data_IF_065140258413
#
_entry.id   IF_065140258413
#
_cell.length_a   1.000
_cell.length_b   1.000
_cell.length_c   1.000
_cell.angle_alpha   90.00
_cell.angle_beta   90.00
_cell.angle_gamma   90.00
#
_symmetry.space_group_name_H-M   'P 1'
#
loop_
_entity.id
_entity.type
_entity.pdbx_description
1 polymer ?
#
# COMPACT_ATOMS: atom_id res chain seq x y z
N UNK A 1 19.10 30.58 36.14
CA UNK A 1 17.81 30.50 35.86
C UNK A 1 17.93 28.73 35.54
N UNK A 2 17.91 28.02 36.27
CA UNK A 2 17.12 26.08 35.72
C UNK A 2 16.16 26.20 34.83
N UNK A 3 16.14 26.12 33.71
CA UNK A 3 14.65 25.39 33.07
C UNK A 3 13.86 24.46 33.36
N UNK A 4 12.89 24.75 33.73
CA UNK A 4 12.03 23.36 33.59
C UNK A 4 12.20 22.53 32.41
N UNK A 5 12.83 21.25 32.62
CA UNK A 5 12.61 20.61 31.48
C UNK A 5 11.13 19.66 31.50
N UNK A 6 10.94 20.53 30.49
CA UNK A 6 9.30 20.26 29.98
C UNK A 6 9.38 18.37 30.03
N UNK A 7 8.81 18.00 30.97
CA UNK A 7 8.52 16.47 31.12
C UNK A 7 8.06 16.00 29.84
N UNK A 8 8.93 15.17 28.72
CA UNK A 8 8.14 14.62 27.76
C UNK A 8 7.02 13.48 27.65
N UNK A 9 5.53 14.43 27.33
CA UNK A 9 4.80 13.48 27.67
C UNK A 9 4.82 11.99 26.94
N UNK A 10 4.62 10.76 27.25
CA UNK A 10 4.39 9.29 26.55
C UNK A 10 3.18 9.62 25.91
N UNK A 11 4.40 9.34 24.56
CA UNK A 11 3.54 9.34 23.33
C UNK A 11 2.71 8.31 23.79
N UNK A 12 1.06 8.57 23.55
CA UNK A 12 -0.10 7.20 23.51
C UNK A 12 0.50 5.98 22.92
N UNK A 13 1.21 5.10 23.21
CA UNK A 13 1.13 3.93 22.07
C UNK A 13 0.29 3.61 21.81
N UNK A 14 -0.25 3.30 20.47
CA UNK A 14 -1.06 2.99 19.47
C UNK A 14 -1.08 1.73 19.33
N UNK A 15 -1.95 1.03 20.64
CA UNK A 15 -2.70 -0.46 20.81
C UNK A 15 -3.62 -1.10 20.02
N UNK A 16 -4.38 -0.39 18.62
CA UNK A 16 -4.83 -1.19 17.91
C UNK A 16 -4.43 -2.46 17.13
N UNK A 17 -5.49 -3.51 16.63
CA UNK A 17 -5.12 -4.36 16.29
C UNK A 17 -4.49 -4.16 14.90
N UNK A 18 -3.06 -4.70 14.63
CA UNK A 18 -2.79 -5.39 13.10
C UNK A 18 -4.00 -5.60 12.04
N UNK A 19 -4.75 -6.28 11.99
CA UNK A 19 -5.74 -6.05 11.59
C UNK A 19 -6.51 -4.80 10.94
N UNK A 20 -6.58 -4.57 12.23
CA UNK A 20 -7.60 -2.98 12.19
C UNK A 20 -7.02 -1.76 10.72
N UNK A 21 -8.25 -2.03 9.35
CA UNK A 21 -7.40 -1.31 8.17
C UNK A 21 -9.11 0.07 8.53
N UNK A 22 -8.73 0.62 8.33
CA UNK A 22 -9.40 1.95 8.02
C UNK A 22 -10.35 1.81 6.43
N UNK A 23 -11.49 2.94 6.26
CA UNK A 23 -12.44 2.59 5.22
C UNK A 23 -11.27 3.27 4.24
N UNK A 24 -10.66 4.44 4.94
CA UNK A 24 -9.54 4.80 3.58
C UNK A 24 -8.70 4.22 3.33
N UNK A 25 -8.18 3.65 4.34
CA UNK A 25 -6.56 2.28 3.93
C UNK A 25 -7.18 1.62 2.54
N UNK A 26 -8.29 0.94 3.22
CA UNK A 26 -8.74 -0.13 1.73
C UNK A 26 -9.45 0.64 0.54
N UNK A 27 -9.76 1.62 0.77
CA UNK A 27 -10.14 2.57 -0.55
C UNK A 27 -8.93 3.11 -1.38
N UNK A 28 -7.74 3.14 -0.42
CA UNK A 28 -6.28 3.59 -1.23
C UNK A 28 -5.83 2.10 -1.42
N UNK A 29 -5.49 1.47 -0.70
CA UNK A 29 -5.20 -0.22 -0.99
C UNK A 29 -5.89 -0.60 -2.36
N UNK A 30 -6.75 -0.61 -2.44
CA UNK A 30 -7.87 -1.01 -3.78
C UNK A 30 -7.56 -0.23 -4.84
N UNK A 31 -7.07 1.21 -4.50
CA UNK A 31 -6.74 1.93 -6.11
C UNK A 31 -5.03 1.61 -6.29
N UNK A 32 -3.86 1.61 -5.34
CA UNK A 32 -2.79 1.19 -5.67
C UNK A 32 -2.55 -0.24 -6.28
N UNK A 33 -3.88 -0.99 -5.67
CA UNK A 33 -3.51 -2.40 -6.24
C UNK A 33 -3.74 -2.51 -7.55
N UNK A 34 -5.22 -1.64 -7.78
CA UNK A 34 -5.74 -1.63 -9.33
C UNK A 34 -4.61 -0.66 -10.56
N UNK A 35 -4.37 0.32 -10.08
CA UNK A 35 -3.37 0.59 -10.65
C UNK A 35 -1.98 0.15 -11.13
N UNK A 36 -1.37 -0.44 -10.01
CA UNK A 36 -0.05 -1.22 -10.22
C UNK A 36 -0.47 -2.36 -10.94
N UNK A 37 -2.02 -3.02 -10.65
CA UNK A 37 -1.93 -4.19 -12.01
C UNK A 37 -2.22 -3.74 -13.35
N UNK A 38 -2.76 -2.76 -13.59
CA UNK A 38 -3.07 -2.38 -14.90
C UNK A 38 -1.79 -1.67 -15.73
N UNK A 39 -0.95 -0.94 -14.49
CA UNK A 39 0.76 -0.85 -15.65
C UNK A 39 1.40 -2.19 -15.67
N UNK A 40 1.16 -3.32 -14.55
CA UNK A 40 2.17 -4.22 -14.94
C UNK A 40 1.12 -5.53 -16.02
N UNK A 41 -0.09 -4.88 -16.38
CA UNK A 41 -0.61 -6.22 -17.78
C UNK A 41 -0.02 -4.97 -18.80
N UNK A 42 0.00 -3.42 -18.75
CA UNK A 42 0.44 -2.98 -20.22
C UNK A 42 1.97 -3.12 -20.29
N UNK A 43 2.59 -3.62 -19.33
CA UNK A 43 3.87 -3.56 -18.84
C UNK A 43 4.28 -4.80 -20.05
N UNK A 44 3.85 -5.98 -19.37
CA UNK A 44 4.08 -7.27 -20.41
C UNK A 44 3.10 -7.62 -21.22
N UNK A 45 2.02 -6.97 -21.11
CA UNK A 45 1.32 -7.28 -23.17
C UNK A 45 1.97 -6.13 -23.69
N UNK A 46 3.27 -5.56 -23.95
CA UNK A 46 3.68 -5.29 -24.95
C UNK A 46 3.54 -3.45 -25.20
N UNK A 47 2.98 -2.89 -23.87
CA UNK A 47 2.76 -1.74 -23.81
C UNK A 47 1.28 -1.34 -23.88
N UNK A 48 0.94 -0.08 -24.53
CA UNK A 48 -0.97 0.44 -24.76
C UNK A 48 -0.84 -0.68 -26.53
N UNK A 49 -0.09 -0.30 -27.30
CA UNK A 49 0.03 -0.97 -28.55
C UNK A 49 -0.63 -2.69 -28.73
N UNK A 50 0.64 -3.42 -27.79
CA UNK A 50 0.35 -4.59 -27.55
C UNK A 50 -0.99 -5.21 -26.82
N UNK A 51 -1.20 -4.31 -26.37
CA UNK A 51 -2.77 -4.51 -25.20
C UNK A 51 -4.20 -4.34 -26.14
N UNK A 52 -3.83 -3.49 -27.34
CA UNK A 52 -4.72 -2.97 -28.38
C UNK A 52 -4.73 -3.77 -29.31
N UNK A 53 -3.61 -4.37 -29.85
CA UNK A 53 -3.72 -5.62 -30.77
C UNK A 53 -3.73 -7.28 -30.18
N UNK A 54 -3.59 -7.21 -28.87
CA UNK A 54 -4.16 -8.34 -28.71
C UNK A 54 -4.90 -8.25 -27.00
N UNK A 55 -5.70 -8.03 -27.15
CA UNK A 55 -6.85 -7.53 -25.50
C UNK A 55 -7.00 -9.15 -24.71
N UNK A 56 -6.89 -10.46 -24.85
CA UNK A 56 -6.39 -11.64 -24.55
C UNK A 56 -4.83 -11.99 -24.00
N UNK A 57 -3.81 -11.42 -24.40
CA UNK A 57 -2.61 -11.50 -23.79
C UNK A 57 -2.93 -10.47 -22.60
N UNK A 58 -3.42 -9.12 -22.78
CA UNK A 58 -3.42 -8.10 -21.62
C UNK A 58 -4.36 -8.06 -20.61
N UNK A 59 -5.63 -9.03 -20.86
CA UNK A 59 -6.63 -9.66 -19.72
C UNK A 59 -5.61 -11.32 -18.59
N UNK A 60 -5.04 -12.01 -19.48
CA UNK A 60 -3.56 -13.04 -18.81
C UNK A 60 -3.30 -12.09 -18.10
N UNK A 61 -1.99 -11.78 -18.49
CA UNK A 61 -1.28 -10.99 -17.70
C UNK A 61 -1.68 -10.16 -16.74
N UNK A 62 -2.79 -9.04 -17.01
CA UNK A 62 -4.10 -8.64 -16.07
C UNK A 62 -3.58 -9.49 -14.17
N UNK A 63 -4.58 -10.74 -14.76
CA UNK A 63 -4.81 -11.49 -13.65
C UNK A 63 -3.89 -11.70 -13.21
N UNK A 64 -2.82 -12.33 -14.18
CA UNK A 64 -1.82 -12.70 -13.30
C UNK A 64 -0.84 -12.07 -12.43
N UNK A 65 -1.01 -10.51 -12.62
CA UNK A 65 -0.38 -9.12 -11.84
C UNK A 65 -1.28 -8.98 -10.84
N UNK A 66 -2.29 -9.13 -10.80
CA UNK A 66 -3.65 -9.42 -9.84
C UNK A 66 -3.13 -10.21 -8.76
N UNK A 67 -3.14 -11.49 -9.45
CA UNK A 67 -2.62 -12.56 -8.14
C UNK A 67 -1.48 -12.67 -7.33
N UNK A 68 -0.78 -11.96 -8.07
CA UNK A 68 0.76 -12.17 -7.56
C UNK A 68 1.56 -11.19 -7.47
N UNK A 69 1.07 -9.72 -7.63
CA UNK A 69 1.10 -8.52 -6.91
C UNK A 69 0.23 -8.15 -5.94
N UNK A 70 -0.88 -8.42 -5.42
CA UNK A 70 -1.85 -7.99 -4.39
C UNK A 70 -1.43 -8.91 -3.23
N UNK A 71 -1.27 -10.40 -3.01
CA UNK A 71 -0.83 -11.02 -1.75
C UNK A 71 0.61 -10.20 -1.70
N UNK A 72 1.96 -9.87 -2.40
CA UNK A 72 3.07 -9.77 -1.61
C UNK A 72 3.14 -7.85 -1.63
N UNK A 73 1.98 -7.10 -1.93
CA UNK A 73 1.96 -5.95 -1.45
C UNK A 73 1.41 -5.68 -0.18
N UNK A 74 -0.02 -6.62 -0.10
CA UNK A 74 -0.70 -6.63 0.99
C UNK A 74 0.58 -6.90 2.48
N UNK A 75 1.37 -8.14 2.31
CA UNK A 75 2.16 -8.93 3.59
C UNK A 75 3.64 -7.39 3.29
N UNK A 76 3.84 -6.52 2.25
CA UNK A 76 4.16 -5.38 2.72
C UNK A 76 3.75 -4.33 3.36
N UNK A 77 2.49 -4.23 3.00
CA UNK A 77 1.87 -3.28 4.19
C UNK A 77 1.52 -3.52 5.62
N UNK A 78 1.51 -4.99 6.03
CA UNK A 78 1.59 -5.33 7.25
C UNK A 78 2.96 -5.22 8.18
N UNK A 79 4.18 -5.29 7.60
CA UNK A 79 5.34 -5.33 7.47
C UNK A 79 6.15 -4.08 8.19
N UNK A 80 5.15 -2.81 7.43
CA UNK A 80 5.16 -1.45 7.99
C UNK A 80 4.45 -1.19 9.06
N UNK A 81 2.99 -1.97 8.91
CA UNK A 81 2.45 -1.86 10.19
C UNK A 81 3.22 -2.50 11.80
N UNK A 82 3.81 -3.78 11.17
CA UNK A 82 4.48 -4.40 12.12
C UNK A 82 5.66 -3.55 12.59
N UNK A 83 6.57 -2.64 11.78
CA UNK A 83 7.54 -2.23 11.98
C UNK A 83 7.20 -1.00 12.93
N UNK A 84 6.12 0.11 12.80
CA UNK A 84 5.88 0.91 13.11
C UNK A 84 5.60 0.53 14.87
N UNK A 85 4.70 0.01 14.82
CA UNK A 85 4.08 -0.92 15.99
C UNK A 85 5.23 -0.91 17.21
N UNK A 86 6.63 -1.82 16.52
CA UNK A 86 7.76 -2.00 17.72
C UNK A 86 8.44 -1.04 18.07
N UNK A 87 8.01 0.38 16.98
CA UNK A 87 8.41 1.42 17.93
C UNK A 87 7.35 2.42 18.28
N UNK A 88 6.27 1.77 19.26
CA UNK A 88 4.96 2.73 19.65
C UNK A 88 4.38 3.49 18.24
N UNK A 89 4.72 3.86 16.84
CA UNK A 89 4.39 4.38 16.36
C UNK A 89 2.81 4.12 15.50
N UNK A 90 2.39 4.20 14.60
CA UNK A 90 0.94 4.08 13.64
C UNK A 90 1.51 4.11 12.44
N UNK A 91 1.17 3.38 11.88
CA UNK A 91 1.10 3.54 10.14
C UNK A 91 -0.30 3.08 9.58
N UNK A 92 -0.58 3.73 8.55
CA UNK A 92 -1.58 3.38 7.89
C UNK A 92 -1.41 4.06 6.18
N UNK A 93 -1.76 2.93 5.32
CA UNK A 93 -1.43 3.19 3.96
C UNK A 93 -2.54 4.08 3.12
N UNK A 94 -1.95 5.01 2.67
CA UNK A 94 -2.33 6.56 2.00
C UNK A 94 -1.80 7.13 0.40
N UNK A 95 -2.48 6.25 -0.37
CA UNK A 95 -2.18 7.07 -1.90
C UNK A 95 -2.32 8.43 -1.96
N UNK A 96 -1.29 9.08 -2.30
CA UNK A 96 -0.85 10.36 -2.85
C UNK A 96 -1.56 10.53 -4.25
N UNK A 97 -2.68 10.71 -4.85
CA UNK A 97 -3.34 11.38 -5.71
C UNK A 97 -1.76 12.06 -7.00
N UNK A 98 -0.74 12.76 -6.47
CA UNK A 98 0.55 13.39 -6.87
C UNK A 98 1.52 12.24 -7.33
N UNK A 99 1.63 10.96 -6.74
CA UNK A 99 2.22 10.14 -7.12
C UNK A 99 3.43 10.50 -5.55
N UNK A 100 4.47 10.04 -5.55
CA UNK A 100 5.16 10.43 -4.49
C UNK A 100 5.28 11.90 -4.22
#
# INVERSE_FOLDING_TARGET
MFGFEEQARPIPVHTGSIWHFSKTEINHLIQATLAFTMALAFMFSGNVWGALSDPFAFLVYGLLALVTFTPGFLIHEIAHKIQARKYGCWAEFRASPSGL
#
